data_IF_069318795164
#
_entry.id   IF_069318795164
#
_cell.length_a   1.000
_cell.length_b   1.000
_cell.length_c   1.000
_cell.angle_alpha   90.00
_cell.angle_beta   90.00
_cell.angle_gamma   90.00
#
_symmetry.space_group_name_H-M   'P 1'
#
loop_
_entity.id
_entity.type
_entity.pdbx_description
1 polymer ?
#
# COMPACT_ATOMS: atom_id res chain seq x y z
N UNK A 1 7.34 -0.87 -8.96
CA UNK A 1 6.50 -2.25 -9.01
C UNK A 1 6.15 -1.91 -7.61
N UNK A 2 4.76 -1.79 -7.04
CA UNK A 2 3.83 -1.89 -6.12
C UNK A 2 3.73 -3.23 -5.84
N UNK A 3 4.09 -4.37 -5.13
CA UNK A 3 3.58 -5.21 -5.17
C UNK A 3 2.88 -5.49 -4.12
N UNK A 4 1.51 -5.95 -3.86
CA UNK A 4 0.56 -6.43 -2.75
C UNK A 4 0.56 -7.69 -2.51
N UNK A 5 1.12 -7.89 -1.41
CA UNK A 5 1.20 -9.29 -0.81
C UNK A 5 0.24 -9.84 0.16
N UNK A 6 -0.99 -9.83 -0.70
CA UNK A 6 -2.51 -11.14 0.54
C UNK A 6 -1.63 -12.05 0.62
N UNK A 7 -0.92 -12.34 2.08
CA UNK A 7 -0.95 -13.67 2.58
C UNK A 7 -1.82 -14.16 2.99
N UNK A 8 -2.49 -14.87 1.59
CA UNK A 8 -3.82 -16.35 1.67
C UNK A 8 -3.14 -16.93 1.07
N UNK A 9 -3.82 -18.47 1.51
CA UNK A 9 -2.97 -19.92 1.17
C UNK A 9 -3.55 -20.60 -0.34
N UNK A 10 -4.03 -19.25 -0.78
CA UNK A 10 -4.60 -19.87 -2.37
C UNK A 10 -3.93 -18.99 -3.56
N UNK A 11 -3.16 -19.73 -4.23
CA UNK A 11 -2.48 -19.80 -5.76
C UNK A 11 -3.69 -18.82 -6.70
N UNK A 12 -3.64 -18.25 -6.67
CA UNK A 12 -4.33 -17.50 -8.50
C UNK A 12 -3.97 -15.92 -8.66
N UNK A 13 -3.19 -15.10 -9.52
CA UNK A 13 -3.37 -14.14 -9.77
C UNK A 13 -4.75 -13.70 -10.82
N UNK A 14 -5.36 -13.36 -9.96
CA UNK A 14 -6.31 -12.10 -10.40
C UNK A 14 -7.53 -12.08 -9.74
N UNK A 15 -7.58 -10.42 -8.71
CA UNK A 15 -8.82 -10.00 -7.97
C UNK A 15 -9.48 -11.40 -6.94
N UNK A 16 -8.68 -12.10 -6.01
CA UNK A 16 -9.51 -12.51 -4.88
C UNK A 16 -9.56 -11.88 -4.30
N UNK A 17 -10.54 -10.85 -4.09
CA UNK A 17 -11.01 -10.52 -2.59
C UNK A 17 -11.81 -12.07 -1.80
N UNK A 18 -10.85 -12.24 -1.29
CA UNK A 18 -11.05 -13.08 -0.32
C UNK A 18 -11.79 -12.72 0.73
N UNK A 19 -12.67 -13.13 1.15
CA UNK A 19 -13.84 -12.66 2.07
C UNK A 19 -13.36 -13.01 3.04
N UNK A 20 -13.03 -11.78 3.71
CA UNK A 20 -12.25 -11.43 4.94
C UNK A 20 -13.57 -11.43 5.85
N UNK A 21 -13.56 -12.28 7.54
CA UNK A 21 -14.48 -12.40 8.10
C UNK A 21 -14.09 -10.92 8.73
N UNK A 22 -15.55 -10.65 9.21
CA UNK A 22 -15.96 -9.77 10.03
C UNK A 22 -15.42 -9.91 11.63
N UNK A 23 -14.38 -8.62 12.17
CA UNK A 23 -13.95 -8.82 13.67
C UNK A 23 -12.64 -8.96 12.94
N UNK A 24 -11.87 -9.40 12.42
CA UNK A 24 -10.64 -9.09 12.00
C UNK A 24 -10.14 -7.77 11.97
N UNK A 25 -8.55 -7.84 11.13
CA UNK A 25 -7.87 -6.82 11.45
C UNK A 25 -6.85 -6.51 10.35
N UNK A 26 -7.10 -5.64 9.38
CA UNK A 26 -6.15 -5.47 8.13
C UNK A 26 -5.06 -4.81 8.52
N UNK A 27 -4.03 -5.10 7.74
CA UNK A 27 -2.77 -4.73 8.04
C UNK A 27 -2.04 -4.56 6.36
N UNK A 28 -1.31 -3.50 5.49
CA UNK A 28 -0.94 -3.10 4.81
C UNK A 28 0.46 -3.14 4.65
N UNK A 29 1.20 -3.64 3.88
CA UNK A 29 2.74 -3.68 3.52
C UNK A 29 2.71 -3.55 1.90
N UNK A 30 3.62 -2.68 1.64
CA UNK A 30 3.81 -2.03 0.36
C UNK A 30 5.36 -1.72 0.18
N UNK A 31 6.00 -3.01 -0.47
CA UNK A 31 7.50 -2.92 -1.10
C UNK A 31 7.45 -1.68 -2.47
N UNK A 32 8.08 -0.77 -2.09
CA UNK A 32 8.37 0.28 -3.02
C UNK A 32 10.11 0.08 -3.67
N UNK A 33 10.27 0.16 -5.19
CA UNK A 33 11.35 0.07 -5.32
C UNK A 33 12.36 1.47 -6.07
N UNK A 34 13.14 1.53 -6.31
CA UNK A 34 13.81 2.79 -7.11
C UNK A 34 14.52 2.27 -8.82
N UNK A 35 13.22 2.35 -9.60
CA UNK A 35 13.90 1.61 -10.77
C UNK A 35 14.86 2.75 -11.48
N UNK A 36 15.23 4.01 -11.01
CA UNK A 36 15.71 5.24 -11.71
C UNK A 36 17.22 4.83 -11.66
N UNK A 37 18.22 5.47 -12.18
CA UNK A 37 19.78 5.30 -12.67
C UNK A 37 20.30 5.94 -11.08
N UNK A 38 19.72 6.89 -10.39
CA UNK A 38 20.36 7.83 -9.20
C UNK A 38 19.89 7.36 -7.91
N UNK A 39 20.53 7.72 -6.93
CA UNK A 39 20.03 7.59 -5.85
C UNK A 39 18.79 7.97 -5.41
N UNK A 40 17.63 7.76 -4.77
CA UNK A 40 16.31 8.70 -4.34
C UNK A 40 16.41 8.71 -2.79
N UNK A 41 15.70 9.64 -2.27
CA UNK A 41 14.48 9.52 -1.25
C UNK A 41 13.12 8.94 -1.67
N UNK A 42 12.81 7.79 -0.81
CA UNK A 42 11.61 7.30 -1.28
C UNK A 42 10.54 6.98 -0.41
N UNK A 43 9.16 7.56 -1.01
CA UNK A 43 8.30 7.94 0.08
C UNK A 43 6.27 7.22 -0.49
N UNK A 44 5.62 6.77 0.31
CA UNK A 44 4.59 6.17 0.24
C UNK A 44 3.57 7.36 0.88
N UNK A 45 2.04 7.20 0.67
CA UNK A 45 1.09 7.63 0.58
C UNK A 45 0.58 6.76 0.57
N UNK A 46 -0.89 6.23 1.13
CA UNK A 46 -2.12 5.42 1.00
C UNK A 46 -2.67 5.91 1.85
N UNK A 47 -4.36 5.66 1.75
CA UNK A 47 -5.73 5.49 2.35
C UNK A 47 -6.56 4.32 1.79
N UNK A 48 -6.57 3.36 2.72
CA UNK A 48 -7.88 2.60 3.21
C UNK A 48 -9.07 3.14 3.84
N UNK A 49 -10.50 2.77 2.86
CA UNK A 49 -11.80 3.11 3.32
C UNK A 49 -12.74 1.68 3.18
N UNK A 50 -13.28 1.93 4.13
CA UNK A 50 -14.27 1.24 4.44
C UNK A 50 -15.91 1.26 3.50
N UNK A 51 -16.47 -0.19 3.39
CA UNK A 51 -17.50 0.18 2.17
C UNK A 51 -18.47 1.44 2.52
N UNK A 52 -18.62 1.96 3.64
CA UNK A 52 -19.27 3.62 3.11
C UNK A 52 -18.67 4.86 3.03
N UNK A 53 -17.05 4.26 2.63
CA UNK A 53 -16.53 5.33 2.46
C UNK A 53 -15.67 5.78 3.41
N UNK A 54 -15.98 5.74 4.30
CA UNK A 54 -14.84 6.05 5.73
C UNK A 54 -13.57 5.71 5.71
N UNK A 55 -12.84 6.75 6.51
CA UNK A 55 -10.96 6.46 6.37
C UNK A 55 -11.00 5.67 7.67
N UNK A 56 -10.66 4.16 6.93
CA UNK A 56 -9.86 3.47 8.63
C UNK A 56 -8.68 3.63 8.56
N UNK A 57 -7.81 3.88 7.67
CA UNK A 57 -6.45 4.22 7.43
C UNK A 57 -5.52 5.06 6.44
N UNK A 58 -5.17 6.11 7.48
CA UNK A 58 -4.46 6.85 6.48
C UNK A 58 -2.81 7.03 6.33
N UNK A 59 -1.97 6.69 5.91
CA UNK A 59 -0.47 6.24 6.40
C UNK A 59 0.65 6.72 5.18
N UNK A 60 1.43 7.70 6.05
CA UNK A 60 2.68 7.98 4.58
C UNK A 60 3.91 7.78 5.49
N UNK A 61 5.24 7.74 5.25
CA UNK A 61 6.18 7.39 5.46
C UNK A 61 7.58 7.93 3.94
N UNK A 62 8.53 8.20 4.81
CA UNK A 62 9.42 8.13 3.81
C UNK A 62 10.77 7.66 4.23
N UNK A 63 11.58 6.86 3.50
CA UNK A 63 12.89 6.48 3.64
C UNK A 63 13.91 6.53 2.62
N UNK A 64 15.36 6.95 2.84
CA UNK A 64 16.30 7.68 2.26
C UNK A 64 17.40 6.61 1.91
N UNK A 65 18.07 7.10 1.14
CA UNK A 65 19.50 6.70 0.42
C UNK A 65 19.20 5.52 -0.36
N UNK A 66 17.97 5.28 -1.01
CA UNK A 66 17.86 4.04 -1.95
C UNK A 66 18.75 4.19 -3.24
N UNK A 67 19.60 3.15 -3.44
CA UNK A 67 20.80 3.58 -5.19
C UNK A 67 19.53 2.69 -6.17
N UNK A 68 20.32 2.68 -7.32
CA UNK A 68 19.48 1.89 -8.77
C UNK A 68 19.32 0.57 -8.13
N UNK A 69 17.62 0.18 -7.89
CA UNK A 69 17.54 -1.40 -7.79
C UNK A 69 17.09 -1.45 -6.63
N UNK A 70 17.35 -0.39 -5.32
CA UNK A 70 17.30 -1.30 -3.99
C UNK A 70 15.71 -1.08 -4.11
N UNK A 71 15.42 -1.32 -3.18
CA UNK A 71 13.45 -1.50 -2.63
C UNK A 71 13.54 -1.49 -0.76
N UNK A 72 12.45 -0.92 -0.54
CA UNK A 72 11.89 -0.30 0.65
C UNK A 72 10.53 -1.43 1.23
N UNK A 73 10.58 -2.19 2.26
CA UNK A 73 9.16 -2.33 2.90
C UNK A 73 8.40 -0.85 3.56
N UNK A 74 7.49 -0.61 3.35
CA UNK A 74 6.59 0.53 3.71
C UNK A 74 5.33 -0.74 4.75
N UNK A 75 5.02 -0.41 6.23
CA UNK A 75 4.67 -1.11 6.76
C UNK A 75 3.60 -0.21 7.99
N UNK A 76 2.22 -0.16 7.33
CA UNK A 76 1.08 0.76 7.82
C UNK A 76 0.88 0.39 9.27
N UNK A 77 -0.35 1.06 9.93
CA UNK A 77 -1.19 0.56 10.97
C UNK A 77 -2.06 -0.66 10.73
N UNK A 78 -2.69 -1.10 11.79
CA UNK A 78 -3.64 -1.64 11.74
C UNK A 78 -5.12 -1.47 11.64
N UNK A 79 -5.83 -1.67 11.21
CA UNK A 79 -7.23 -1.20 11.37
C UNK A 79 -8.08 -2.51 11.27
N UNK A 80 -9.70 -2.43 12.01
CA UNK A 80 -10.75 -2.78 11.69
C UNK A 80 -11.58 -3.34 10.50
N UNK A 81 -11.77 -4.68 10.30
CA UNK A 81 -12.60 -5.09 9.41
C UNK A 81 -13.71 -5.51 10.16
N UNK A 82 -14.82 -4.81 10.41
CA UNK A 82 -15.99 -4.44 11.27
C UNK A 82 -17.26 -4.41 10.69
N UNK A 83 -17.15 -4.55 8.81
CA UNK A 83 -18.33 -3.85 8.52
C UNK A 83 -18.32 -5.17 7.09
N UNK A 84 -19.68 -5.01 6.68
CA UNK A 84 -19.64 -5.97 5.42
C UNK A 84 -19.83 -5.59 4.33
N UNK A 85 -18.95 -5.76 3.44
CA UNK A 85 -18.58 -5.37 1.99
C UNK A 85 -17.06 -4.77 1.52
N UNK A 86 -16.83 -4.03 0.73
CA UNK A 86 -15.61 -3.91 -0.39
C UNK A 86 -14.71 -2.99 0.66
N UNK A 87 -13.73 -2.56 1.18
CA UNK A 87 -12.63 -2.20 1.63
C UNK A 87 -11.98 -1.48 0.61
N UNK A 88 -11.69 -0.57 0.12
CA UNK A 88 -10.83 -0.05 -0.92
C UNK A 88 -9.26 0.47 -0.22
N UNK A 89 -8.39 0.52 -1.69
CA UNK A 89 -6.96 1.44 -1.19
C UNK A 89 -6.76 1.93 -2.27
N UNK A 90 -6.08 3.56 -2.00
CA UNK A 90 -5.34 4.56 -2.76
C UNK A 90 -4.09 4.61 -2.26
N UNK A 91 -3.37 4.20 -3.16
CA UNK A 91 -1.43 3.98 -2.71
C UNK A 91 -0.72 4.95 -3.91
N UNK A 92 0.19 5.62 -3.37
CA UNK A 92 1.17 6.36 -4.34
C UNK A 92 2.57 6.04 -3.49
N UNK A 93 3.39 5.63 -4.37
CA UNK A 93 4.58 5.77 -4.90
C UNK A 93 5.31 7.15 -4.53
N UNK A 94 6.32 7.51 -3.97
CA UNK A 94 6.40 9.13 -4.35
C UNK A 94 8.32 8.53 -4.20
N UNK A 95 9.09 9.59 -5.17
CA UNK A 95 10.47 9.97 -5.36
C UNK A 95 10.89 10.93 -4.90
N UNK A 96 11.92 11.76 -4.88
CA UNK A 96 12.73 12.79 -4.72
C UNK A 96 13.15 13.03 -3.36
N UNK A 97 12.11 14.29 -3.19
CA UNK A 97 11.91 15.14 -1.89
C UNK A 97 11.13 14.60 -1.06
N UNK A 98 10.65 14.91 0.78
CA UNK A 98 9.80 15.12 1.21
C UNK A 98 8.92 16.79 0.84
N UNK A 99 10.10 17.86 0.94
CA UNK A 99 9.13 19.15 0.34
C UNK A 99 8.84 19.07 -1.47
N UNK A 100 9.09 18.32 -2.39
CA UNK A 100 8.93 18.09 -3.47
C UNK A 100 8.40 16.83 -4.23
N UNK A 101 7.78 16.11 -3.22
CA UNK A 101 7.70 14.84 -4.12
C UNK A 101 6.74 14.61 -5.54
N UNK A 102 7.55 13.39 -5.91
CA UNK A 102 7.16 12.94 -7.16
C UNK A 102 6.57 11.53 -7.34
N UNK A 103 5.09 11.64 -7.50
CA UNK A 103 4.66 10.90 -7.52
C UNK A 103 4.93 9.44 -8.88
N UNK A 104 5.70 8.31 -8.76
CA UNK A 104 6.22 7.42 -10.01
C UNK A 104 5.52 6.77 -10.06
N UNK A 105 4.59 5.80 -8.94
CA UNK A 105 3.33 4.88 -9.58
C UNK A 105 2.49 4.72 -8.41
N UNK A 106 1.15 4.37 -8.60
CA UNK A 106 -0.14 4.74 -7.99
C UNK A 106 -1.13 3.45 -8.57
N UNK A 107 -1.59 3.05 -7.59
CA UNK A 107 -2.39 1.61 -7.39
C UNK A 107 -3.73 2.74 -6.57
N UNK A 108 -5.34 2.07 -7.08
CA UNK A 108 -6.47 2.08 -6.54
C UNK A 108 -7.30 0.75 -6.98
N UNK A 109 -8.08 -0.06 -5.35
CA UNK A 109 -8.46 -1.37 -6.10
C UNK A 109 -9.24 -1.82 -4.54
N UNK A 110 -10.00 -2.93 -4.46
CA UNK A 110 -10.22 -3.37 -3.72
C UNK A 110 -9.13 -4.61 -3.08
N UNK A 111 -9.44 -4.01 -1.18
CA UNK A 111 -8.36 -4.97 -0.59
C UNK A 111 -9.15 -6.10 -0.38
N UNK A 112 -10.47 -6.40 0.42
CA UNK A 112 -11.05 -7.57 0.50
C UNK A 112 -12.69 -7.18 0.64
#
# INVERSE_FOLDING_TARGET
MIALEVQSPSTSLLGLASSVPIGQSGLVHITGRNDTLITQAMGISWLVRDPDGGVVEEYSDWSYGHGPGDDHEFLGGRFDINKAGIYTIKADLLMGSPANPVVVDSYEGALC
#
